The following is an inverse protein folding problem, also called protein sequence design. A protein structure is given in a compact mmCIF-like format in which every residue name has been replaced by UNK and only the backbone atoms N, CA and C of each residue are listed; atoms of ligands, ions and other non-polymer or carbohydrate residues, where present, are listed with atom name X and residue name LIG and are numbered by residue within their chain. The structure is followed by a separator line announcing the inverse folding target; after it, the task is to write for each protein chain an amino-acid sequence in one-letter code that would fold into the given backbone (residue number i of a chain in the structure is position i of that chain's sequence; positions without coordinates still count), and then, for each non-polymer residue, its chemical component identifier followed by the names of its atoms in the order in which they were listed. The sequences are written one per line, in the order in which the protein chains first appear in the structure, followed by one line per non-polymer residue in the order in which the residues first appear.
data_IF_226984145679
#
_entry.id   IF_226984145679
#
_cell.length_a   1.000
_cell.length_b   1.000
_cell.length_c   1.000
_cell.angle_alpha   90.00
_cell.angle_beta   90.00
_cell.angle_gamma   90.00
#
_symmetry.space_group_name_H-M   'P 1'
#
loop_
_entity.id
_entity.type
_entity.pdbx_description
1 polymer ?
#
# COMPACT_ATOMS: atom_id res chain seq x y z
N UNK A 1 -36.19 8.51 -21.80
CA UNK A 1 -36.04 8.29 -20.61
C UNK A 1 -36.20 8.90 -19.52
N UNK A 2 -37.12 9.19 -18.65
CA UNK A 2 -37.40 9.56 -17.27
C UNK A 2 -37.86 9.07 -16.58
N UNK A 3 -37.20 8.95 -14.95
CA UNK A 3 -37.24 8.75 -13.85
C UNK A 3 -37.88 9.54 -12.88
N UNK A 4 -39.16 10.08 -12.11
CA UNK A 4 -39.52 10.90 -11.27
C UNK A 4 -39.58 12.17 -11.97
N UNK A 5 -38.13 12.99 -11.73
CA UNK A 5 -38.00 14.60 -12.60
C UNK A 5 -36.72 14.65 -12.79
N UNK A 6 -35.98 13.32 -13.01
CA UNK A 6 -35.28 13.77 -14.09
C UNK A 6 -35.20 12.96 -15.56
N UNK A 7 -34.33 13.62 -16.16
CA UNK A 7 -34.58 13.15 -17.83
C UNK A 7 -32.86 12.27 -17.76
N UNK A 8 -32.87 10.96 -18.10
CA UNK A 8 -31.54 10.31 -18.52
C UNK A 8 -31.44 10.18 -19.77
N UNK A 9 -32.50 10.73 -20.86
CA UNK A 9 -31.55 10.58 -22.42
C UNK A 9 -33.27 10.54 -23.06
N UNK A 10 -33.31 10.25 -24.32
CA UNK A 10 -34.22 10.14 -24.84
C UNK A 10 -33.79 8.64 -26.25
N UNK A 11 -34.71 7.97 -26.34
CA UNK A 11 -35.03 6.56 -27.01
C UNK A 11 -35.80 6.92 -28.41
N UNK A 12 -35.13 6.89 -29.39
CA UNK A 12 -35.79 7.13 -30.83
C UNK A 12 -35.50 5.96 -31.69
N UNK A 13 -36.82 5.27 -32.36
CA UNK A 13 -36.48 4.31 -33.04
C UNK A 13 -36.97 4.51 -34.60
N UNK A 14 -36.88 4.13 -35.68
CA UNK A 14 -36.64 4.49 -36.68
C UNK A 14 -36.70 2.81 -37.64
N UNK A 15 -37.39 3.04 -38.73
CA UNK A 15 -37.19 2.50 -39.51
C UNK A 15 -38.25 0.75 -38.79
N UNK A 16 -39.44 1.07 -38.71
CA UNK A 16 -39.71 -0.11 -38.65
C UNK A 16 -39.81 -1.29 -39.47
N UNK A 17 -39.63 -2.71 -39.38
CA UNK A 17 -38.92 -3.45 -40.30
C UNK A 17 -40.98 -4.33 -40.69
N UNK A 18 -41.05 -4.60 -42.01
CA UNK A 18 -42.14 -5.39 -41.89
C UNK A 18 -43.57 -4.29 -42.33
N UNK A 19 -43.28 -3.31 -41.70
CA UNK A 19 -44.97 -1.99 -41.56
C UNK A 19 -44.54 -0.62 -41.50
N UNK A 20 -45.61 0.14 -42.26
CA UNK A 20 -45.46 1.43 -42.89
C UNK A 20 -44.86 2.16 -41.65
N UNK A 21 -46.03 2.20 -40.44
CA UNK A 21 -45.94 3.17 -39.46
C UNK A 21 -46.07 2.26 -37.74
N UNK A 22 -45.59 3.01 -36.66
CA UNK A 22 -45.69 2.52 -35.57
C UNK A 22 -47.10 2.40 -35.00
N UNK A 23 -47.18 1.38 -34.52
CA UNK A 23 -48.74 1.57 -33.76
C UNK A 23 -48.51 1.64 -32.00
N UNK A 24 -49.69 1.80 -31.83
CA UNK A 24 -49.76 2.36 -29.74
C UNK A 24 -49.25 1.29 -29.89
N UNK A 25 -49.58 0.01 -29.49
CA UNK A 25 -48.65 -1.59 -29.01
C UNK A 25 -47.44 -1.05 -28.96
N UNK A 26 -46.46 -0.27 -30.35
CA UNK A 26 -44.83 -0.16 -30.04
C UNK A 26 -44.72 1.30 -29.60
N UNK A 27 -45.89 1.76 -29.37
CA UNK A 27 -45.50 3.37 -28.23
C UNK A 27 -45.24 2.89 -27.01
N UNK A 28 -46.12 2.34 -26.45
CA UNK A 28 -46.65 1.46 -24.98
C UNK A 28 -45.20 0.33 -24.52
N UNK A 29 -44.95 -0.30 -25.58
CA UNK A 29 -43.70 -0.88 -25.61
C UNK A 29 -42.33 -0.33 -25.38
N UNK A 30 -42.32 0.90 -26.49
CA UNK A 30 -41.18 1.85 -25.95
C UNK A 30 -40.94 2.34 -24.78
N UNK A 31 -42.41 3.12 -24.07
CA UNK A 31 -42.36 3.38 -23.06
C UNK A 31 -42.44 2.99 -21.71
N UNK A 32 -41.70 1.57 -21.75
CA UNK A 32 -41.90 0.63 -21.15
C UNK A 32 -40.55 0.25 -21.10
N UNK A 33 -40.01 0.14 -22.22
CA UNK A 33 -38.28 0.31 -22.07
C UNK A 33 -37.40 1.45 -21.85
N UNK A 34 -38.37 2.68 -22.13
CA UNK A 34 -37.87 3.71 -21.30
C UNK A 34 -37.70 4.04 -19.99
N UNK A 35 -38.70 3.63 -19.77
CA UNK A 35 -38.76 3.53 -17.74
C UNK A 35 -37.83 2.62 -17.55
N UNK A 36 -38.07 1.62 -17.91
CA UNK A 36 -36.98 0.23 -17.64
C UNK A 36 -35.65 0.48 -17.71
N UNK A 37 -35.20 1.02 -18.80
CA UNK A 37 -33.57 1.66 -18.60
C UNK A 37 -33.31 2.79 -17.60
N UNK A 38 -34.63 3.79 -17.74
CA UNK A 38 -34.27 4.84 -16.70
C UNK A 38 -33.69 4.22 -15.27
N UNK A 39 -35.03 3.31 -15.06
CA UNK A 39 -34.65 3.12 -13.58
C UNK A 39 -33.23 1.74 -13.33
N UNK A 40 -32.92 1.29 -14.90
CA UNK A 40 -31.54 0.90 -14.68
C UNK A 40 -30.21 1.38 -14.58
N UNK A 41 -30.62 2.69 -15.09
CA UNK A 41 -29.38 3.77 -15.43
C UNK A 41 -29.16 4.55 -13.56
N UNK A 42 -30.63 4.68 -12.72
CA UNK A 42 -30.60 5.21 -11.78
C UNK A 42 -30.06 4.70 -10.64
N UNK A 43 -30.73 3.09 -10.69
CA UNK A 43 -29.97 2.40 -9.82
C UNK A 43 -28.22 1.72 -9.53
N UNK A 44 -28.01 2.16 -11.21
CA UNK A 44 -26.49 2.07 -10.79
C UNK A 44 -26.10 3.84 -10.32
N UNK A 45 -26.21 4.15 -10.96
CA UNK A 45 -25.61 5.79 -9.86
C UNK A 45 -25.88 5.65 -8.21
N UNK A 46 -27.24 5.11 -8.10
CA UNK A 46 -27.45 5.18 -6.35
C UNK A 46 -26.10 4.18 -6.21
N UNK A 47 -26.31 2.85 -6.95
CA UNK A 47 -24.98 1.78 -6.40
C UNK A 47 -23.09 2.07 -6.33
N UNK A 48 -22.81 3.86 -7.50
CA UNK A 48 -22.12 3.92 -7.30
C UNK A 48 -21.68 5.35 -5.96
N UNK A 49 -22.65 6.18 -5.99
CA UNK A 49 -22.56 6.81 -4.85
C UNK A 49 -22.54 6.08 -3.46
N UNK A 50 -23.10 5.42 -3.28
CA UNK A 50 -23.30 3.86 -1.95
C UNK A 50 -21.53 3.66 -1.61
N UNK A 51 -21.13 3.10 -2.97
CA UNK A 51 -19.87 2.67 -3.39
C UNK A 51 -18.93 3.66 -2.27
N UNK A 52 -18.77 5.36 -2.93
CA UNK A 52 -18.18 6.15 -2.48
C UNK A 52 -18.19 6.86 -1.38
N UNK A 53 -19.24 6.43 -1.16
CA UNK A 53 -19.67 7.46 0.31
C UNK A 53 -19.61 6.20 1.30
N UNK A 54 -19.37 4.78 1.23
CA UNK A 54 -18.44 3.72 2.03
C UNK A 54 -17.25 3.63 2.48
N UNK A 55 -16.39 4.56 1.13
CA UNK A 55 -14.99 5.05 0.94
C UNK A 55 -14.48 5.87 1.83
N UNK A 56 -15.80 6.89 1.85
CA UNK A 56 -15.30 8.23 2.03
C UNK A 56 -15.59 7.92 4.00
N UNK A 57 -16.43 7.42 4.47
CA UNK A 57 -16.73 7.01 5.84
C UNK A 57 -15.40 5.74 6.50
N UNK A 58 -15.07 4.82 5.62
CA UNK A 58 -14.04 4.65 6.57
C UNK A 58 -12.78 4.91 6.53
N UNK A 59 -12.63 5.78 5.69
CA UNK A 59 -11.50 7.08 5.82
C UNK A 59 -11.29 7.81 6.69
N UNK A 60 -13.10 8.40 7.18
CA UNK A 60 -13.19 9.57 8.21
C UNK A 60 -13.18 8.30 9.47
N UNK A 61 -13.31 7.15 9.63
CA UNK A 61 -13.54 6.13 10.74
C UNK A 61 -11.96 5.90 11.01
N UNK A 62 -11.00 5.52 10.14
CA UNK A 62 -9.38 5.13 10.16
C UNK A 62 -8.81 6.32 10.38
N UNK A 63 -9.03 7.48 10.20
CA UNK A 63 -8.59 8.88 10.37
C UNK A 63 -8.42 8.99 11.75
N UNK A 64 -9.73 8.75 12.49
CA UNK A 64 -10.00 8.92 14.09
C UNK A 64 -9.10 8.09 14.74
N UNK A 65 -9.01 7.24 14.13
CA UNK A 65 -8.39 5.36 14.93
C UNK A 65 -7.13 5.88 14.86
N UNK A 66 -6.35 6.64 13.75
CA UNK A 66 -5.23 6.56 13.65
C UNK A 66 -4.72 8.15 14.37
N UNK A 67 -5.22 8.58 14.52
CA UNK A 67 -5.15 10.10 15.16
C UNK A 67 -5.26 9.89 16.94
N UNK A 68 -6.04 8.97 17.03
CA UNK A 68 -6.40 9.13 18.73
C UNK A 68 -5.04 8.07 19.04
N UNK A 69 -4.56 6.84 18.41
CA UNK A 69 -3.58 6.18 18.83
C UNK A 69 -1.57 6.99 18.58
N UNK A 70 -1.82 7.67 17.72
CA UNK A 70 -0.74 8.41 17.42
C UNK A 70 -0.78 9.32 18.72
N UNK A 71 -1.66 9.73 19.14
CA UNK A 71 -1.54 11.38 19.93
C UNK A 71 -1.29 10.84 21.45
N UNK A 72 -1.78 9.70 21.54
CA UNK A 72 -1.56 8.44 22.70
C UNK A 72 0.09 8.55 22.89
N UNK A 73 0.45 7.88 21.60
CA UNK A 73 1.75 7.29 21.61
C UNK A 73 2.63 8.89 21.44
N UNK A 74 2.02 9.29 21.21
CA UNK A 74 3.17 10.83 20.97
C UNK A 74 3.61 11.74 22.63
N UNK A 75 2.52 11.73 22.95
CA UNK A 75 2.12 11.69 24.90
C UNK A 75 2.70 10.67 25.44
N UNK A 76 2.57 9.50 25.16
CA UNK A 76 3.98 9.11 25.91
C UNK A 76 5.09 8.65 25.68
N UNK A 77 5.73 9.28 24.70
CA UNK A 77 6.74 9.50 24.37
C UNK A 77 7.20 10.81 25.24
N UNK A 78 6.61 12.02 24.84
CA UNK A 78 6.73 13.08 25.67
C UNK A 78 7.06 12.98 27.21
N UNK A 79 6.57 12.11 27.78
CA UNK A 79 6.56 11.69 29.10
C UNK A 79 7.59 11.13 29.29
N UNK A 80 8.01 10.35 28.94
CA UNK A 80 9.50 9.30 28.78
C UNK A 80 10.74 10.03 28.88
N UNK A 81 10.55 11.20 27.90
CA UNK A 81 11.69 12.24 28.01
C UNK A 81 11.38 13.48 29.35
N UNK A 82 9.92 13.58 29.44
CA UNK A 82 9.85 14.69 30.58
C UNK A 82 10.64 13.65 31.91
N UNK A 83 10.42 12.40 31.82
CA UNK A 83 11.00 11.57 32.87
C UNK A 83 12.55 11.55 32.90
N UNK A 84 12.85 11.44 31.73
CA UNK A 84 14.63 11.23 31.33
C UNK A 84 15.55 12.32 32.02
N UNK A 85 14.87 13.61 32.01
CA UNK A 85 15.30 15.14 32.29
C UNK A 85 15.47 14.84 34.06
N UNK A 86 14.80 14.23 34.54
CA UNK A 86 15.48 13.96 36.30
C UNK A 86 15.65 13.02 36.57
N UNK A 87 16.53 12.36 35.55
CA UNK A 87 17.90 10.93 35.77
C UNK A 87 18.84 11.33 36.47
N UNK A 88 19.42 11.31 37.53
CA UNK A 88 21.24 11.35 37.70
C UNK A 88 22.33 10.38 37.05
N UNK A 89 22.20 9.53 36.02
CA UNK A 89 22.43 8.63 35.49
C UNK A 89 22.58 8.92 33.95
N UNK A 90 24.04 8.87 33.58
CA UNK A 90 23.62 9.14 31.61
C UNK A 90 23.18 8.12 31.18
N UNK A 91 23.69 6.97 31.97
CA UNK A 91 22.98 5.56 31.28
C UNK A 91 21.86 4.94 31.35
N UNK A 92 20.90 5.15 32.33
CA UNK A 92 19.66 5.66 32.31
C UNK A 92 18.94 6.83 31.19
N UNK A 93 19.40 7.73 31.36
CA UNK A 93 19.33 8.58 30.17
C UNK A 93 19.20 8.26 28.70
N UNK A 94 20.31 7.81 28.50
CA UNK A 94 19.95 7.29 27.69
C UNK A 94 19.58 6.35 26.83
N UNK A 95 19.42 4.90 27.61
CA UNK A 95 18.03 3.87 27.66
C UNK A 95 16.59 4.15 27.38
N UNK A 96 16.51 5.62 28.19
CA UNK A 96 15.17 6.16 28.02
C UNK A 96 14.87 6.93 27.03
N UNK A 97 15.95 7.83 26.50
CA UNK A 97 16.06 8.55 24.95
C UNK A 97 16.08 7.49 23.72
N UNK A 98 16.90 6.21 23.73
CA UNK A 98 16.73 5.17 23.09
C UNK A 98 15.33 4.70 23.03
N UNK A 99 14.42 4.50 24.16
CA UNK A 99 13.37 3.74 24.35
C UNK A 99 12.44 4.69 23.61
N UNK A 100 12.72 5.86 23.71
CA UNK A 100 11.39 7.16 22.99
C UNK A 100 11.63 7.49 21.68
N UNK A 101 13.08 7.02 21.00
CA UNK A 101 13.12 6.62 19.46
C UNK A 101 12.20 5.53 19.06
N UNK A 102 13.11 4.50 19.47
CA UNK A 102 11.64 3.09 19.32
C UNK A 102 11.07 3.38 18.79
N UNK A 103 10.04 3.94 20.06
CA UNK A 103 9.03 4.24 20.03
C UNK A 103 7.79 5.27 18.96
N UNK A 104 8.20 6.53 18.63
CA UNK A 104 8.47 6.90 17.72
C UNK A 104 8.38 6.73 16.41
N UNK A 105 9.83 5.99 15.84
CA UNK A 105 9.77 4.79 14.70
C UNK A 105 8.75 3.87 15.04
N UNK A 106 8.41 2.91 15.57
CA UNK A 106 6.85 2.39 15.54
C UNK A 106 6.02 3.26 14.92
N UNK A 107 5.63 4.56 15.79
CA UNK A 107 4.41 5.33 15.41
C UNK A 107 4.24 5.87 14.05
N UNK A 108 5.74 6.28 13.40
CA UNK A 108 5.86 6.53 12.02
C UNK A 108 5.56 5.28 11.02
N UNK A 109 5.54 4.24 11.33
CA UNK A 109 5.27 2.62 10.59
C UNK A 109 3.83 3.11 10.60
N UNK A 110 3.10 2.47 12.03
CA UNK A 110 1.96 3.16 11.77
C UNK A 110 1.18 3.77 11.14
N UNK A 111 1.71 5.00 11.20
CA UNK A 111 1.12 6.45 10.46
C UNK A 111 1.26 5.72 8.93
N UNK A 112 2.73 5.90 8.35
CA UNK A 112 2.54 5.03 7.36
C UNK A 112 1.53 4.47 6.54
N UNK A 113 1.68 2.76 7.38
CA UNK A 113 0.56 1.73 7.14
C UNK A 113 -0.95 2.30 6.84
N UNK A 114 -1.56 2.97 8.03
CA UNK A 114 -2.26 4.05 7.97
C UNK A 114 -2.77 4.43 6.46
N UNK A 115 -2.12 5.19 5.96
CA UNK A 115 -1.54 6.38 4.89
C UNK A 115 -1.65 5.64 3.94
N UNK A 116 -1.25 4.28 3.52
CA UNK A 116 -1.05 2.87 2.42
C UNK A 116 -2.53 2.45 2.51
N UNK A 117 -3.27 1.95 3.24
CA UNK A 117 -4.46 1.52 3.81
C UNK A 117 -5.36 2.67 3.02
N UNK A 118 -5.39 4.12 3.25
CA UNK A 118 -6.22 4.87 2.99
C UNK A 118 -5.72 5.58 1.51
N UNK A 119 -4.77 4.72 0.52
CA UNK A 119 -4.68 5.35 -0.28
C UNK A 119 -4.58 4.21 -1.67
N UNK A 120 -5.56 3.49 -1.47
CA UNK A 120 -6.30 2.75 -2.75
C UNK A 120 -7.00 3.40 -4.53
N UNK A 121 -5.76 5.08 -4.32
CA UNK A 121 -5.82 5.03 -6.17
C UNK A 121 -5.20 3.85 -6.87
N UNK A 122 -5.55 3.48 -7.85
CA UNK A 122 -4.74 2.58 -8.97
C UNK A 122 -3.66 3.52 -8.66
N UNK A 123 -2.55 2.77 -8.86
CA UNK A 123 -1.06 3.21 -8.92
C UNK A 123 -1.01 3.73 -9.98
N UNK A 124 -0.60 5.24 -10.31
CA UNK A 124 -0.55 5.42 -11.63
C UNK A 124 0.70 5.03 -12.56
N UNK A 125 0.39 4.07 -13.42
CA UNK A 125 1.68 3.99 -14.23
C UNK A 125 2.04 2.12 -13.46
N UNK A 126 1.03 1.73 -13.09
CA UNK A 126 1.68 0.10 -12.57
C UNK A 126 2.61 -0.02 -11.57
N UNK A 127 2.85 -0.97 -11.13
CA UNK A 127 3.68 -1.72 -9.96
C UNK A 127 4.97 -0.77 -10.00
N UNK A 128 5.58 -0.99 -10.99
CA UNK A 128 7.00 -0.93 -11.90
C UNK A 128 7.41 0.04 -11.45
N UNK A 129 6.35 1.25 -11.93
CA UNK A 129 6.89 2.74 -11.87
C UNK A 129 6.53 2.74 -10.66
N UNK A 130 5.68 2.55 -9.76
CA UNK A 130 5.87 2.78 -8.30
C UNK A 130 6.61 2.45 -7.81
N UNK A 131 7.54 0.92 -7.68
CA UNK A 131 9.20 0.73 -7.27
C UNK A 131 10.08 1.52 -7.71
N UNK A 132 10.16 2.07 -9.06
CA UNK A 132 11.01 3.04 -9.43
C UNK A 132 10.77 3.95 -9.04
N UNK A 133 10.11 4.73 -8.89
CA UNK A 133 9.46 6.10 -8.04
C UNK A 133 10.40 5.58 -6.54
N UNK A 134 9.69 4.86 -6.17
CA UNK A 134 9.86 4.78 -4.67
C UNK A 134 11.94 4.76 -4.43
N UNK A 135 12.31 4.17 -5.49
CA UNK A 135 13.90 3.80 -5.21
C UNK A 135 14.33 5.01 -5.64
N UNK A 136 13.47 6.34 -6.43
CA UNK A 136 14.43 7.44 -6.44
C UNK A 136 14.20 8.28 -5.29
N UNK A 137 12.99 7.84 -4.89
CA UNK A 137 12.61 8.89 -3.58
C UNK A 137 13.81 8.70 -2.32
N UNK A 138 13.67 7.28 -2.18
CA UNK A 138 14.79 7.08 -1.20
C UNK A 138 16.29 7.80 -1.55
N UNK A 139 16.98 7.58 -2.92
CA UNK A 139 17.98 7.75 -3.27
C UNK A 139 19.07 8.96 -2.16
N UNK A 140 18.35 10.10 -2.52
CA UNK A 140 18.91 10.97 -1.50
C UNK A 140 19.58 10.42 -0.06
N UNK A 141 18.55 9.79 0.55
CA UNK A 141 18.55 9.21 2.33
C UNK A 141 19.50 8.03 1.90
N UNK A 142 19.66 7.01 1.17
CA UNK A 142 20.81 5.97 0.88
C UNK A 142 21.92 6.55 0.14
N UNK A 143 22.54 7.99 -0.25
CA UNK A 143 23.64 8.38 -0.33
C UNK A 143 24.05 8.03 -1.93
N UNK A 144 22.78 6.96 -2.79
CA UNK A 144 23.28 5.92 -3.55
C UNK A 144 21.83 5.79 -4.68
N UNK A 145 21.60 5.89 -5.94
CA UNK A 145 20.76 5.67 -6.46
C UNK A 145 20.34 3.68 -6.69
N UNK A 146 19.39 3.19 -6.09
CA UNK A 146 19.27 1.57 -6.11
C UNK A 146 19.15 1.02 -7.74
N UNK A 147 19.66 -0.26 -7.74
CA UNK A 147 19.32 -0.48 -9.28
C UNK A 147 18.60 -1.44 -9.27
N UNK A 148 17.28 -1.49 -10.17
CA UNK A 148 15.54 -2.39 -9.83
C UNK A 148 15.82 -3.04 -10.85
N UNK A 149 15.50 -4.21 -10.75
CA UNK A 149 14.82 -5.39 -11.84
C UNK A 149 13.66 -5.95 -11.58
N UNK A 150 13.47 -6.17 -12.96
CA UNK A 150 12.10 -6.51 -12.71
C UNK A 150 12.21 -7.79 -13.67
N UNK A 151 11.44 -8.82 -13.05
CA UNK A 151 11.64 -10.34 -14.01
C UNK A 151 9.67 -10.75 -14.21
N UNK A 152 9.37 -11.23 -15.17
CA UNK A 152 8.00 -11.70 -15.54
C UNK A 152 7.31 -10.64 -15.64
N UNK A 153 5.55 -10.85 -15.65
CA UNK A 153 5.03 -9.44 -15.70
C UNK A 153 4.40 -8.85 -14.87
N UNK A 154 5.17 -8.37 -13.93
CA UNK A 154 4.85 -7.56 -12.67
C UNK A 154 3.75 -6.78 -12.96
N UNK A 155 3.17 -5.69 -13.99
CA UNK A 155 2.03 -5.06 -13.49
C UNK A 155 0.98 -5.79 -13.90
N UNK A 156 0.72 -6.99 -14.57
CA UNK A 156 -0.66 -8.06 -14.89
C UNK A 156 -0.52 -8.75 -14.15
N UNK A 157 0.20 -9.21 -13.63
CA UNK A 157 0.13 -10.25 -12.65
C UNK A 157 -0.15 -10.61 -11.37
N UNK A 158 0.32 -9.43 -10.64
CA UNK A 158 0.28 -8.81 -8.94
C UNK A 158 -0.75 -7.75 -8.77
N UNK A 159 -1.87 -8.67 -8.02
CA UNK A 159 -2.90 -7.99 -7.76
C UNK A 159 -2.62 -6.99 -7.13
N UNK A 160 -3.55 -5.39 -6.80
CA UNK A 160 -3.16 -4.18 -6.40
C UNK A 160 -2.53 -4.22 -4.71
N UNK A 161 -4.02 -5.21 -3.78
CA UNK A 161 -3.32 -5.02 -2.84
C UNK A 161 -2.00 -5.84 -2.38
N UNK A 162 -1.51 -6.68 -3.34
CA UNK A 162 -0.66 -7.04 -3.35
C UNK A 162 1.03 -6.75 -3.59
N UNK A 163 0.49 -5.18 -4.66
CA UNK A 163 1.88 -4.54 -4.38
C UNK A 163 1.80 -3.39 -3.74
N UNK A 164 0.64 -3.08 -2.70
CA UNK A 164 0.79 -2.50 -1.61
C UNK A 164 2.01 -2.96 -0.46
N UNK A 165 1.69 -4.19 -0.26
CA UNK A 165 3.14 -5.40 0.11
C UNK A 165 4.26 -4.80 -0.42
N UNK A 166 4.16 -5.28 -2.00
CA UNK A 166 5.88 -5.01 -2.36
C UNK A 166 6.41 -3.66 -2.03
N UNK A 167 5.39 -2.33 -1.73
CA UNK A 167 6.24 -1.30 -2.01
C UNK A 167 6.52 -1.15 -0.56
N UNK A 168 5.60 -1.47 0.62
CA UNK A 168 6.10 -1.55 1.88
C UNK A 168 7.07 -2.70 2.29
N UNK A 169 7.79 -3.51 1.72
CA UNK A 169 8.81 -4.56 1.50
C UNK A 169 9.96 -3.89 1.45
N UNK A 170 9.83 -3.44 -0.01
CA UNK A 170 10.70 -2.33 -0.37
C UNK A 170 11.23 -0.84 0.30
N UNK A 171 10.47 -0.46 0.72
CA UNK A 171 10.46 0.99 1.43
C UNK A 171 11.21 0.70 2.72
N UNK A 172 11.08 -0.50 3.29
CA UNK A 172 11.13 -0.85 4.79
C UNK A 172 12.86 -1.74 4.65
N UNK A 173 13.42 -2.09 3.50
CA UNK A 173 14.01 -3.33 3.46
C UNK A 173 15.51 -2.12 2.65
N UNK A 174 14.92 -0.82 1.70
CA UNK A 174 15.97 0.26 1.55
C UNK A 174 16.57 0.68 2.65
N UNK A 175 15.28 1.19 3.75
CA UNK A 175 15.67 2.06 4.61
C UNK A 175 16.67 1.71 5.76
N UNK A 176 16.05 -0.03 6.14
CA UNK A 176 16.88 -0.63 6.64
C UNK A 176 18.59 -0.82 6.47
N UNK A 177 18.21 -1.08 4.97
CA UNK A 177 19.69 -0.90 4.01
C UNK A 177 20.86 0.74 4.60
N UNK A 178 19.74 1.42 4.52
CA UNK A 178 20.48 2.86 4.02
C UNK A 178 21.33 3.04 5.88
N UNK A 179 20.07 2.91 6.58
CA UNK A 179 20.19 2.91 8.12
C UNK A 179 21.36 2.22 8.80
N UNK A 180 21.92 0.98 8.24
CA UNK A 180 22.32 0.30 9.36
C UNK A 180 24.01 -0.71 8.62
N UNK A 181 23.31 -0.08 7.33
CA UNK A 181 24.73 -1.40 6.44
C UNK A 181 26.09 -0.45 5.99
N UNK A 182 25.92 0.84 6.04
CA UNK A 182 26.75 1.98 5.38
C UNK A 182 27.40 1.67 3.51
N UNK A 183 26.32 0.58 2.90
CA UNK A 183 26.59 0.35 2.09
C UNK A 183 26.87 1.52 1.01
N UNK A 184 26.92 1.30 -0.48
CA UNK A 184 27.16 2.31 -1.21
C UNK A 184 26.31 1.47 -2.48
N UNK A 185 25.96 0.39 -2.62
CA UNK A 185 24.99 0.00 -3.60
C UNK A 185 24.25 -0.59 -3.25
N UNK A 186 22.85 -0.83 -3.68
CA UNK A 186 21.61 -1.30 -3.43
C UNK A 186 21.41 -2.01 -4.72
N UNK A 187 20.65 -2.83 -4.24
CA UNK A 187 19.77 -4.07 -5.85
C UNK A 187 18.78 -4.18 -5.63
N UNK A 188 17.59 -4.09 -5.89
CA UNK A 188 16.19 -4.13 -5.81
C UNK A 188 15.70 -5.30 -7.09
N UNK A 189 15.30 -7.14 -6.83
CA UNK A 189 14.79 -7.84 -7.90
C UNK A 189 13.34 -7.85 -7.26
N UNK A 190 12.81 -7.61 -8.03
CA UNK A 190 11.46 -8.07 -8.21
C UNK A 190 10.60 -8.84 -9.41
N UNK A 191 10.23 -10.00 -8.59
CA UNK A 191 10.54 -11.49 -9.87
C UNK A 191 8.64 -12.17 -9.81
N UNK A 192 8.60 -12.41 -10.48
CA UNK A 192 6.82 -13.18 -10.70
C UNK A 192 6.66 -14.35 -11.36
N UNK A 193 6.74 -15.20 -10.86
CA UNK A 193 6.44 -16.45 -11.53
C UNK A 193 4.86 -17.15 -11.36
N UNK A 194 5.10 -18.37 -10.22
CA UNK A 194 3.74 -18.81 -9.38
C UNK A 194 3.65 -18.12 -8.06
N UNK A 195 4.58 -17.16 -8.02
CA UNK A 195 4.84 -16.26 -6.85
C UNK A 195 5.50 -15.05 -6.86
N UNK A 196 5.22 -13.94 -6.00
CA UNK A 196 5.91 -13.03 -6.26
C UNK A 196 7.14 -12.79 -4.69
N UNK A 197 8.48 -12.78 -5.63
CA UNK A 197 9.83 -12.73 -4.96
C UNK A 197 10.18 -11.50 -5.15
N UNK A 198 10.75 -10.96 -4.08
CA UNK A 198 11.33 -9.69 -3.66
C UNK A 198 13.01 -9.87 -2.78
N UNK A 199 13.67 -9.90 -3.97
CA UNK A 199 15.08 -9.73 -3.42
C UNK A 199 15.81 -8.62 -3.60
N UNK A 200 16.39 -8.15 -2.07
CA UNK A 200 17.40 -6.71 -1.93
C UNK A 200 18.86 -7.24 -1.41
N UNK A 201 19.72 -6.75 -2.53
CA UNK A 201 21.21 -6.52 -2.10
C UNK A 201 22.06 -5.44 -1.56
N UNK A 202 22.66 -5.67 -0.59
CA UNK A 202 23.58 -4.47 -0.04
C UNK A 202 24.66 -4.95 -0.70
N UNK A 203 26.05 -3.80 -0.30
CA UNK A 203 26.97 -4.11 -0.33
C UNK A 203 27.90 -3.63 0.95
N UNK A 204 27.17 -3.82 1.50
CA UNK A 204 27.40 -2.70 3.91
C UNK A 204 28.02 -3.75 4.20
N UNK A 205 28.21 -3.76 5.52
CA UNK A 205 29.04 -4.28 6.36
C UNK A 205 28.46 -5.80 6.66
N UNK A 206 27.02 -5.82 6.36
CA UNK A 206 26.20 -7.10 6.42
C UNK A 206 25.53 -7.40 7.84
N UNK A 207 24.71 -8.13 8.53
CA UNK A 207 24.03 -8.51 9.33
C UNK A 207 24.87 -9.73 10.23
N UNK A 208 25.58 -9.08 11.05
CA UNK A 208 25.56 -10.67 12.41
C UNK A 208 24.15 -10.55 13.09
N UNK A 209 23.62 -11.63 12.21
CA UNK A 209 22.93 -12.54 12.93
C UNK A 209 22.75 -12.99 14.21
N UNK A 210 23.92 -13.51 14.77
CA UNK A 210 24.01 -13.94 15.42
C UNK A 210 23.76 -13.20 16.96
N UNK A 211 23.74 -12.06 17.28
CA UNK A 211 23.84 -10.95 18.34
C UNK A 211 22.76 -9.60 18.08
N UNK A 212 22.11 -9.49 16.89
CA UNK A 212 21.44 -8.30 17.24
C UNK A 212 19.78 -9.20 16.76
N UNK A 213 18.87 -9.10 18.38
CA UNK A 213 17.56 -8.91 18.43
C UNK A 213 16.87 -8.44 17.06
N UNK A 214 16.34 -9.66 16.41
CA UNK A 214 15.19 -8.45 15.03
C UNK A 214 14.73 -6.92 15.44
N UNK A 215 15.18 -6.32 15.24
CA UNK A 215 14.20 -4.73 15.02
C UNK A 215 13.12 -4.98 14.97
N UNK A 216 12.23 -4.23 14.85
CA UNK A 216 10.55 -4.01 14.81
C UNK A 216 10.49 -3.98 13.67
N UNK A 217 10.93 -3.49 12.33
CA UNK A 217 11.33 -3.27 11.12
C UNK A 217 11.70 -4.67 10.45
N UNK A 218 11.95 -5.65 10.58
CA UNK A 218 12.42 -6.83 10.16
C UNK A 218 11.64 -8.18 10.49
N UNK A 219 10.93 -7.61 11.74
CA UNK A 219 9.75 -8.48 12.62
C UNK A 219 8.75 -7.91 12.04
N UNK A 220 8.26 -6.72 11.27
CA UNK A 220 7.35 -6.48 10.84
C UNK A 220 7.14 -7.11 9.12
N UNK A 221 8.17 -7.14 8.33
CA UNK A 221 8.47 -7.96 7.12
C UNK A 221 8.70 -9.23 7.21
N UNK A 222 8.67 -9.99 8.14
CA UNK A 222 8.24 -11.53 8.20
C UNK A 222 6.85 -11.83 8.72
N UNK A 223 6.29 -10.73 9.69
CA UNK A 223 4.71 -10.88 9.71
C UNK A 223 3.90 -10.76 8.81
N UNK A 224 4.52 -9.84 8.05
CA UNK A 224 3.97 -9.36 6.80
C UNK A 224 3.86 -10.56 5.18
N UNK A 225 5.13 -11.34 5.49
CA UNK A 225 5.52 -12.75 4.41
C UNK A 225 4.39 -13.79 4.81
N UNK A 226 3.92 -14.28 6.30
CA UNK A 226 3.76 -15.17 6.58
C UNK A 226 2.38 -14.92 6.58
N UNK A 227 1.32 -13.65 6.91
CA UNK A 227 -0.30 -13.12 7.00
C UNK A 227 -0.17 -13.70 5.52
N UNK A 228 0.24 -13.17 4.37
CA UNK A 228 0.34 -13.82 2.88
C UNK A 228 0.80 -15.22 2.85
N UNK A 229 1.16 -16.23 3.57
CA UNK A 229 1.66 -17.52 3.87
C UNK A 229 2.48 -17.34 3.25
N UNK A 230 3.62 -16.57 2.31
CA UNK A 230 4.62 -16.54 2.48
C UNK A 230 6.00 -17.17 3.10
N UNK A 231 7.10 -16.91 2.93
CA UNK A 231 8.46 -16.43 3.50
C UNK A 231 9.66 -15.23 3.66
N UNK A 232 10.16 -15.35 4.31
CA UNK A 232 11.04 -14.07 4.96
C UNK A 232 12.69 -14.14 5.50
N UNK A 233 13.40 -14.26 4.70
CA UNK A 233 14.88 -14.26 5.24
C UNK A 233 15.65 -13.18 5.14
N UNK A 234 16.92 -13.03 5.89
CA UNK A 234 17.85 -11.74 6.04
C UNK A 234 19.01 -13.28 5.51
N UNK A 235 19.86 -13.00 4.85
CA UNK A 235 20.90 -13.89 5.08
C UNK A 235 22.38 -13.13 4.65
N UNK A 236 23.80 -13.51 5.00
CA UNK A 236 24.72 -12.21 4.92
C UNK A 236 24.76 -12.66 3.22
N UNK A 237 25.36 -11.76 2.41
CA UNK A 237 25.83 -12.14 1.00
C UNK A 237 27.19 -12.45 1.13
N UNK A 238 27.68 -13.30 -0.06
CA UNK A 238 29.07 -13.64 -0.34
C UNK A 238 29.45 -12.34 -0.70
N UNK A 239 30.79 -11.99 -0.21
CA UNK A 239 31.90 -10.40 -0.25
C UNK A 239 31.59 -10.03 0.11
N UNK A 240 30.67 -9.74 1.10
CA UNK A 240 30.05 -8.85 2.46
C UNK A 240 28.51 -7.85 1.86
N UNK A 241 27.99 -7.16 2.79
CA UNK A 241 26.38 -6.95 2.70
C UNK A 241 25.06 -8.15 3.68
N UNK A 242 24.32 -7.42 3.14
CA UNK A 242 23.10 -8.43 3.28
C UNK A 242 21.93 -8.64 2.40
N UNK A 243 21.98 -9.45 2.34
CA UNK A 243 20.75 -10.32 1.30
C UNK A 243 19.31 -10.95 1.67
N UNK A 244 18.32 -9.89 1.50
CA UNK A 244 16.88 -9.89 1.67
C UNK A 244 16.16 -10.08 1.05
N UNK A 245 15.42 -11.66 1.62
CA UNK A 245 14.28 -12.78 0.59
C UNK A 245 13.10 -12.74 1.56
N UNK A 246 11.90 -11.76 0.48
CA UNK A 246 10.14 -11.86 0.59
C UNK A 246 9.87 -12.29 -0.53
N UNK A 247 9.03 -13.70 0.06
CA UNK A 247 8.62 -14.36 -1.15
C UNK A 247 6.85 -14.50 -0.44
N UNK A 248 6.07 -14.78 -1.73
CA UNK A 248 4.36 -15.12 -1.52
C UNK A 248 3.84 -15.18 -2.82
N UNK A 249 3.01 -16.14 -2.49
CA UNK A 249 1.94 -17.25 -3.22
C UNK A 249 1.05 -15.60 -4.04
N UNK A 250 1.05 -16.13 -5.40
CA UNK A 250 0.30 -15.41 -6.20
C UNK A 250 -1.25 -15.44 -5.58
N UNK A 251 -1.78 -16.69 -5.37
CA UNK A 251 -3.41 -16.98 -5.00
C UNK A 251 -3.80 -16.44 -4.12
#
# INVERSE_FOLDING_TARGET
MRVRDEVYGNLYLTDKQDEASFTDEDEALAEALAVAAGLAIENHRLHDRVLVMSVLDDRDRIARDLHDRVIQRVYAVGMNLQGATRLPEREQVIERVTRAIDDLDVTISEIRSAIFELGEAALPGGLRQAVLQLAEELSESLGARPVVRFEGAVDNSIPQQLGDHVLAVVREGLTNAGKHSGASRYEVTLGVTDRVELELLDDGVGMELAQTKPGLGLSNLRDRAEKLGGTFEVLPREGGGTRLVWAVPLD
#
